data_IF_095190986336
#
_entry.id   IF_095190986336
#
_cell.length_a   1.000
_cell.length_b   1.000
_cell.length_c   1.000
_cell.angle_alpha   90.00
_cell.angle_beta   90.00
_cell.angle_gamma   90.00
#
_symmetry.space_group_name_H-M   'P 1'
#
loop_
_entity.id
_entity.type
_entity.pdbx_description
1 polymer ?
#
# COMPACT_ATOMS: atom_id res chain seq x y z
N UNK A 1 -12.61 8.53 24.22
CA UNK A 1 -12.01 7.66 23.12
C UNK A 1 -11.07 7.74 23.10
N UNK A 2 -9.76 7.25 23.59
CA UNK A 2 -8.21 7.29 23.64
C UNK A 2 -7.16 7.99 22.12
N UNK A 3 -6.68 9.27 22.65
CA UNK A 3 -6.20 9.69 21.52
C UNK A 3 -5.29 8.68 20.60
N UNK A 4 -5.55 8.61 19.61
CA UNK A 4 -4.57 8.06 18.62
C UNK A 4 -3.22 8.09 18.24
N UNK A 5 -2.22 8.22 19.18
CA UNK A 5 -1.64 8.18 18.65
C UNK A 5 -0.03 7.41 17.89
N UNK A 6 -0.11 7.57 16.63
CA UNK A 6 0.50 6.38 15.92
C UNK A 6 2.31 6.82 15.37
N UNK A 7 2.92 5.73 15.95
CA UNK A 7 4.51 5.48 15.92
C UNK A 7 4.84 5.52 14.25
N UNK A 8 5.91 6.09 14.40
CA UNK A 8 6.23 5.87 12.80
C UNK A 8 7.93 5.24 13.00
N UNK A 9 8.42 4.51 11.88
CA UNK A 9 9.38 3.49 11.98
C UNK A 9 9.88 3.41 10.75
N UNK A 10 11.39 3.37 10.69
CA UNK A 10 12.37 3.19 9.72
C UNK A 10 13.16 2.12 9.72
N UNK A 11 12.92 0.97 9.71
CA UNK A 11 14.14 -0.31 9.73
C UNK A 11 14.01 -0.79 11.17
N UNK A 12 12.86 -0.66 11.80
CA UNK A 12 12.84 -0.63 13.43
C UNK A 12 13.41 -0.17 14.20
N UNK A 13 14.26 1.82 13.45
CA UNK A 13 14.01 2.65 13.96
C UNK A 13 12.83 3.75 14.84
N UNK A 14 12.56 4.06 15.83
CA UNK A 14 11.68 4.81 15.90
C UNK A 14 12.19 6.33 14.98
N UNK A 15 11.30 7.36 13.89
CA UNK A 15 11.67 8.26 13.31
C UNK A 15 10.97 9.10 14.18
N UNK A 16 9.32 9.02 15.12
CA UNK A 16 8.59 9.72 15.41
C UNK A 16 7.19 9.52 15.39
N UNK A 17 6.02 10.22 16.15
CA UNK A 17 5.04 10.40 16.26
C UNK A 17 4.06 10.58 15.58
N UNK A 18 2.95 10.39 15.28
CA UNK A 18 1.44 11.02 14.31
C UNK A 18 0.14 11.14 15.33
N UNK A 19 0.04 12.45 15.67
CA UNK A 19 -1.01 12.66 16.55
C UNK A 19 -2.24 13.04 15.04
N UNK A 20 -3.52 12.46 15.23
CA UNK A 20 -4.55 13.40 14.47
C UNK A 20 -5.47 14.47 15.31
N UNK A 21 -5.26 15.54 14.68
CA UNK A 21 -6.14 16.56 15.18
C UNK A 21 -7.16 16.78 14.77
N UNK A 22 -8.53 16.43 15.42
CA UNK A 22 -9.73 16.75 14.84
C UNK A 22 -10.47 18.45 14.15
N UNK A 23 -9.68 18.83 14.90
CA UNK A 23 -10.49 20.27 14.97
C UNK A 23 -9.81 20.87 13.85
N UNK A 24 -8.74 20.72 13.37
CA UNK A 24 -8.18 20.99 12.04
C UNK A 24 -7.98 19.97 10.93
N UNK A 25 -8.71 19.00 10.97
CA UNK A 25 -8.85 17.69 10.08
C UNK A 25 -7.57 17.70 9.42
N UNK A 26 -6.25 17.66 10.46
CA UNK A 26 -5.08 17.56 10.07
C UNK A 26 -4.37 16.97 11.19
N UNK A 27 -2.66 15.63 10.48
CA UNK A 27 -1.65 15.60 11.56
C UNK A 27 -0.85 16.35 11.93
N UNK A 28 -0.55 16.16 12.68
CA UNK A 28 0.89 16.80 13.60
C UNK A 28 1.50 15.65 13.46
N UNK A 29 3.13 16.31 13.46
CA UNK A 29 4.23 15.07 13.36
C UNK A 29 5.03 15.64 14.17
N UNK A 30 6.19 14.69 15.31
CA UNK A 30 6.65 14.96 15.80
C UNK A 30 8.03 14.00 15.53
N UNK A 31 9.24 14.25 15.36
CA UNK A 31 10.46 13.53 15.50
C UNK A 31 10.72 12.89 16.50
N UNK A 32 11.26 12.01 16.60
CA UNK A 32 12.02 11.10 17.58
C UNK A 32 13.74 12.18 18.08
N UNK A 33 13.81 12.32 19.44
CA UNK A 33 15.01 13.27 19.16
C UNK A 33 15.97 11.60 18.84
N UNK A 34 15.98 10.71 19.12
CA UNK A 34 17.18 9.55 19.09
C UNK A 34 17.03 9.75 17.50
N UNK A 35 16.11 10.01 16.68
CA UNK A 35 16.14 9.96 15.14
C UNK A 35 16.66 11.12 14.61
N UNK A 36 16.93 12.02 14.89
CA UNK A 36 17.23 13.71 14.76
C UNK A 36 18.87 13.43 14.54
N UNK A 37 19.17 12.73 15.80
CA UNK A 37 20.61 12.20 16.12
C UNK A 37 21.32 11.62 15.12
N UNK A 38 20.81 11.10 14.32
CA UNK A 38 21.05 9.42 13.48
C UNK A 38 21.61 10.43 12.09
N UNK A 39 20.82 12.00 11.99
CA UNK A 39 21.69 12.43 10.34
C UNK A 39 20.74 12.33 9.51
N UNK A 40 19.84 11.21 9.03
CA UNK A 40 18.83 10.02 8.39
C UNK A 40 17.74 11.51 8.01
N UNK A 41 17.93 12.17 7.15
CA UNK A 41 17.00 13.00 6.74
C UNK A 41 15.97 12.12 5.44
N UNK A 42 14.93 11.85 6.41
CA UNK A 42 13.62 11.06 5.52
C UNK A 42 12.86 11.94 4.78
N UNK A 43 13.01 13.42 5.00
CA UNK A 43 12.02 14.46 4.21
C UNK A 43 12.69 15.69 3.88
N UNK A 44 13.83 15.58 3.30
CA UNK A 44 15.16 16.68 3.37
C UNK A 44 14.45 18.26 2.24
N UNK A 45 13.26 18.27 1.42
CA UNK A 45 12.67 19.30 1.49
C UNK A 45 11.53 20.07 2.18
N UNK A 46 10.27 19.25 2.30
CA UNK A 46 9.38 19.62 3.40
C UNK A 46 9.28 19.22 5.03
N UNK A 47 10.41 18.63 5.52
CA UNK A 47 10.78 18.49 7.02
C UNK A 47 12.27 18.18 7.55
N UNK A 48 13.30 19.16 6.83
CA UNK A 48 14.36 18.90 6.96
C UNK A 48 15.25 18.53 8.13
N UNK A 49 15.72 17.50 9.07
CA UNK A 49 16.07 17.74 10.36
C UNK A 49 16.61 18.62 11.14
N UNK A 50 17.64 19.49 9.78
CA UNK A 50 18.38 20.60 10.12
C UNK A 50 17.38 21.86 10.45
N UNK A 51 16.28 21.99 9.82
CA UNK A 51 15.69 22.93 10.38
C UNK A 51 14.26 22.69 11.36
N UNK A 52 14.39 21.68 11.89
CA UNK A 52 13.45 21.28 13.07
C UNK A 52 13.47 22.19 14.35
N UNK A 53 12.81 22.62 14.75
CA UNK A 53 12.67 23.39 15.91
C UNK A 53 11.82 23.31 17.04
N UNK A 54 12.06 21.98 17.28
CA UNK A 54 11.35 21.07 18.51
C UNK A 54 9.76 21.74 18.71
N UNK A 55 8.88 21.72 17.58
CA UNK A 55 7.68 21.78 17.42
C UNK A 55 7.25 20.53 16.26
N UNK A 56 5.95 20.41 16.51
CA UNK A 56 5.18 19.16 15.86
C UNK A 56 5.44 19.87 14.59
N UNK A 57 5.54 19.27 13.19
CA UNK A 57 5.10 19.66 11.99
C UNK A 57 3.87 19.41 12.09
N UNK A 58 2.73 20.38 10.95
CA UNK A 58 1.62 20.53 10.40
C UNK A 58 1.59 21.06 9.46
N UNK A 59 0.82 20.72 8.53
CA UNK A 59 0.29 20.66 7.26
C UNK A 59 -0.91 21.26 6.73
N UNK A 60 -1.92 22.47 7.36
CA UNK A 60 -2.94 22.63 6.85
C UNK A 60 -3.43 22.68 5.31
N UNK A 61 -2.76 23.06 4.38
CA UNK A 61 -2.53 22.46 3.09
C UNK A 61 -2.75 21.57 2.53
N UNK A 62 -2.37 20.31 3.33
CA UNK A 62 -2.22 19.03 2.87
C UNK A 62 -3.76 18.66 3.29
N UNK A 63 -4.69 19.20 3.20
CA UNK A 63 -6.09 18.87 3.65
C UNK A 63 -6.78 19.25 2.07
N UNK A 64 -6.17 18.02 1.40
CA UNK A 64 -6.77 17.82 -0.46
C UNK A 64 -6.76 16.40 -0.20
N UNK A 65 -7.56 15.98 -1.23
CA UNK A 65 -7.66 14.59 -1.25
C UNK A 65 -6.26 13.40 -1.43
N UNK A 66 -5.24 14.19 -1.94
CA UNK A 66 -3.94 13.06 -2.53
C UNK A 66 -3.41 13.09 -1.01
N UNK A 67 -3.03 13.87 0.10
CA UNK A 67 -2.46 14.16 1.49
C UNK A 67 -3.36 13.84 2.24
N UNK A 68 -4.91 13.53 2.71
CA UNK A 68 -5.73 13.65 3.36
C UNK A 68 -5.46 14.40 5.17
N UNK A 69 -4.70 15.23 4.96
CA UNK A 69 -4.14 16.49 6.11
C UNK A 69 -2.58 15.86 6.73
N UNK A 70 -1.96 14.59 5.70
CA UNK A 70 -1.33 13.97 6.66
C UNK A 70 -0.05 14.98 5.83
N UNK A 71 1.29 14.88 6.61
CA UNK A 71 2.54 15.34 5.86
C UNK A 71 2.77 14.06 4.36
N UNK A 72 3.15 14.77 3.35
CA UNK A 72 3.12 13.71 2.08
C UNK A 72 4.16 12.46 2.52
N UNK A 73 5.59 12.53 2.81
CA UNK A 73 6.01 11.07 3.63
C UNK A 73 4.97 10.09 3.38
N UNK A 74 4.09 10.20 4.56
CA UNK A 74 3.79 9.68 5.56
C UNK A 74 2.12 9.08 4.34
N UNK A 75 1.59 10.19 3.94
CA UNK A 75 0.20 9.68 2.85
C UNK A 75 0.56 9.16 1.39
N UNK A 76 2.03 8.83 1.16
CA UNK A 76 2.64 8.35 0.02
C UNK A 76 2.31 6.84 0.58
N UNK A 77 2.48 6.04 2.27
CA UNK A 77 2.36 5.08 2.18
C UNK A 77 0.67 4.88 2.56
N UNK A 78 -0.10 5.39 2.08
CA UNK A 78 -1.97 5.20 2.03
C UNK A 78 -2.02 4.52 1.06
N UNK A 79 -3.06 3.66 1.45
CA UNK A 79 -3.55 2.36 -0.02
C UNK A 79 -4.29 3.84 -1.06
N UNK A 80 -4.02 2.83 -2.10
CA UNK A 80 -4.67 3.20 -3.78
C UNK A 80 -6.02 3.34 -3.36
N UNK A 81 -6.73 3.59 -4.64
CA UNK A 81 -8.16 3.67 -4.72
C UNK A 81 -8.69 2.49 -4.33
N UNK A 82 -8.37 1.18 -5.25
CA UNK A 82 -8.36 -0.44 -4.87
C UNK A 82 -8.68 -0.87 -3.20
N UNK A 83 -7.63 -0.13 -2.87
CA UNK A 83 -6.87 -0.87 -1.30
C UNK A 83 -7.80 0.17 -0.46
N UNK A 84 -7.89 1.16 -0.44
CA UNK A 84 -9.08 2.30 0.07
C UNK A 84 -10.02 1.66 0.18
N UNK A 85 -11.05 1.10 -0.99
CA UNK A 85 -11.95 0.11 -0.70
C UNK A 85 -11.92 -1.02 0.04
N UNK A 86 -11.20 -1.77 -0.14
CA UNK A 86 -11.16 -2.73 0.49
C UNK A 86 -11.03 -2.40 2.27
N UNK A 87 -9.96 -1.29 2.27
CA UNK A 87 -10.24 -1.13 3.77
C UNK A 87 -11.24 -0.46 4.20
N UNK A 88 -12.32 0.38 3.15
CA UNK A 88 -13.44 0.35 3.92
C UNK A 88 -14.31 -0.36 3.80
N UNK A 89 -14.37 -1.52 3.00
CA UNK A 89 -15.19 -2.50 3.46
C UNK A 89 -15.22 -3.48 4.50
N UNK A 90 -13.44 -3.46 5.06
CA UNK A 90 -12.95 -4.03 6.16
C UNK A 90 -14.20 -3.39 7.37
N UNK A 91 -13.48 -2.43 7.65
CA UNK A 91 -13.90 -1.08 8.79
C UNK A 91 -15.68 -1.54 8.72
N UNK A 92 -16.07 -1.30 8.02
CA UNK A 92 -17.83 -1.38 7.58
C UNK A 92 -18.17 -2.59 8.34
N UNK A 93 -18.14 -3.37 7.83
CA UNK A 93 -17.93 -5.16 7.90
C UNK A 93 -17.90 -5.19 9.72
N UNK A 94 -16.77 -4.50 10.82
CA UNK A 94 -16.80 -4.09 11.86
C UNK A 94 -17.86 -3.19 12.24
N UNK A 95 -18.67 -2.48 12.17
CA UNK A 95 -19.27 -1.32 12.29
C UNK A 95 -19.21 -0.34 12.42
N UNK A 96 -17.47 0.19 11.89
CA UNK A 96 -17.00 1.79 11.81
C UNK A 96 -17.70 2.27 10.79
N UNK A 97 -17.97 3.47 10.87
CA UNK A 97 -18.73 4.24 9.74
C UNK A 97 -17.20 5.09 9.24
N UNK A 98 -17.22 5.49 7.87
CA UNK A 98 -16.35 6.19 7.05
C UNK A 98 -15.70 7.85 7.92
N UNK A 99 -16.69 8.40 8.61
CA UNK A 99 -16.73 9.71 9.70
C UNK A 99 -15.93 9.01 10.47
N UNK A 100 -15.25 8.05 10.71
CA UNK A 100 -14.93 7.70 12.28
C UNK A 100 -13.41 7.41 11.85
N UNK A 101 -12.87 6.96 10.67
CA UNK A 101 -11.57 6.66 10.01
C UNK A 101 -10.99 7.47 9.68
N UNK A 102 -9.75 8.00 10.70
CA UNK A 102 -8.95 8.35 9.83
C UNK A 102 -7.60 8.05 9.19
N UNK A 103 -7.17 9.52 8.42
CA UNK A 103 -6.18 8.77 7.74
C UNK A 103 -5.07 7.55 8.73
N UNK A 104 -4.93 8.12 10.14
CA UNK A 104 -3.90 7.17 10.52
C UNK A 104 -4.67 6.38 11.07
N UNK A 105 -5.57 5.84 11.12
CA UNK A 105 -6.51 4.45 11.30
C UNK A 105 -6.05 3.62 9.46
N UNK A 106 -5.83 4.27 8.93
CA UNK A 106 -5.29 3.47 7.63
C UNK A 106 -4.09 3.34 7.92
N UNK A 107 -3.30 4.04 8.49
CA UNK A 107 -1.89 3.76 8.10
C UNK A 107 -1.51 2.54 9.30
N UNK A 108 -1.96 2.89 10.27
CA UNK A 108 -2.41 1.23 11.14
C UNK A 108 -2.51 0.08 10.65
N UNK A 109 -3.61 0.20 9.97
CA UNK A 109 -4.48 -0.84 9.17
C UNK A 109 -3.09 -1.32 7.76
N UNK A 110 -2.18 -0.14 7.37
CA UNK A 110 -0.92 -0.72 6.47
C UNK A 110 -0.10 -1.29 7.07
N UNK A 111 0.44 -0.91 8.57
CA UNK A 111 0.98 -1.10 9.54
C UNK A 111 2.92 -1.60 9.02
N UNK A 112 2.91 -2.56 8.77
CA UNK A 112 4.29 -2.99 8.07
C UNK A 112 4.67 -3.53 6.34
N UNK A 113 3.30 -2.71 6.34
CA UNK A 113 2.83 -3.90 4.65
C UNK A 113 2.70 -2.95 3.77
N UNK A 114 3.24 -1.70 4.10
CA UNK A 114 3.22 -0.29 2.71
C UNK A 114 4.65 -0.59 1.85
N UNK A 115 4.39 0.11 0.73
CA UNK A 115 5.54 0.53 -0.48
C UNK A 115 6.28 0.85 0.87
N UNK A 116 7.66 0.94 0.07
CA UNK A 116 8.93 2.04 0.87
C UNK A 116 8.94 1.18 2.37
N UNK A 117 9.58 1.80 2.87
CA UNK A 117 10.44 1.40 4.31
C UNK A 117 9.42 1.50 5.63
N UNK A 118 8.70 2.76 5.45
CA UNK A 118 8.22 3.34 6.43
C UNK A 118 6.86 2.36 7.11
N UNK A 119 6.75 2.10 8.37
CA UNK A 119 5.83 1.00 9.25
C UNK A 119 5.36 1.96 10.46
N UNK A 120 4.04 1.72 10.83
CA UNK A 120 2.79 1.98 11.59
C UNK A 120 2.42 1.75 12.55
N UNK A 121 2.77 2.12 14.05
CA UNK A 121 2.22 1.31 15.18
C UNK A 121 1.63 2.20 15.51
N UNK A 122 0.27 1.53 16.28
CA UNK A 122 0.30 0.06 16.40
C UNK A 122 -0.10 -0.65 15.45
N UNK A 123 -0.19 -1.71 15.31
CA UNK A 123 -0.89 -2.56 14.29
C UNK A 123 -2.06 -3.01 14.18
N UNK A 124 -2.94 -2.94 13.49
CA UNK A 124 -4.50 -3.47 13.51
C UNK A 124 -4.52 -5.06 13.92
N UNK A 125 -5.32 -5.47 14.74
CA UNK A 125 -4.98 -6.45 15.24
C UNK A 125 -5.32 -7.67 14.74
N UNK A 126 -5.27 -7.83 13.31
CA UNK A 126 -5.77 -8.84 12.32
C UNK A 126 -4.89 -10.30 12.44
N UNK A 127 -5.56 -11.37 13.00
CA UNK A 127 -4.31 -12.18 13.00
C UNK A 127 -3.82 -12.84 11.92
N UNK A 128 -2.42 -13.23 11.72
CA UNK A 128 -2.32 -13.87 10.67
C UNK A 128 -1.85 -12.97 9.05
N UNK A 129 -2.08 -11.46 9.11
CA UNK A 129 -1.88 -10.59 8.84
C UNK A 129 -0.29 -10.02 8.04
N UNK A 130 0.68 -10.93 9.49
CA UNK A 130 2.25 -10.58 8.98
C UNK A 130 2.57 -11.81 9.05
N UNK A 131 2.19 -13.22 8.58
CA UNK A 131 2.69 -14.45 8.03
C UNK A 131 2.34 -14.53 6.52
N UNK A 132 3.41 -14.90 5.68
CA UNK A 132 3.91 -15.63 4.82
C UNK A 132 2.88 -16.62 4.28
N UNK A 133 1.59 -16.06 4.10
CA UNK A 133 0.91 -17.12 3.26
C UNK A 133 0.97 -17.49 1.71
N UNK A 134 0.57 -18.82 1.47
CA UNK A 134 0.91 -19.53 -0.13
C UNK A 134 -0.63 -18.34 -0.80
N UNK A 135 -0.97 -18.55 -1.89
CA UNK A 135 -1.72 -17.49 -2.53
C UNK A 135 -2.32 -18.32 -3.73
N UNK A 136 -3.58 -18.35 -4.21
CA UNK A 136 -3.82 -19.13 -5.31
C UNK A 136 -4.46 -17.31 -5.95
N UNK A 137 -3.92 -17.13 -7.23
CA UNK A 137 -4.10 -16.45 -8.05
C UNK A 137 -5.65 -15.90 -8.59
N UNK A 138 -6.39 -17.45 -9.23
CA UNK A 138 -7.46 -17.37 -9.15
C UNK A 138 -8.55 -16.77 -8.34
N UNK A 139 -8.22 -17.23 -7.44
CA UNK A 139 -8.97 -16.65 -5.88
C UNK A 139 -8.68 -15.27 -5.41
N UNK A 140 -7.68 -14.97 -5.62
CA UNK A 140 -7.39 -13.51 -5.80
C UNK A 140 -8.21 -12.46 -6.79
N UNK A 141 -8.02 -13.27 -8.22
CA UNK A 141 -8.81 -12.67 -9.39
C UNK A 141 -10.02 -12.50 -9.38
N UNK A 142 -10.65 -13.70 -8.62
CA UNK A 142 -12.18 -13.90 -8.67
C UNK A 142 -12.98 -12.49 -7.38
N UNK A 143 -12.19 -12.58 -6.52
CA UNK A 143 -12.50 -11.49 -5.15
C UNK A 143 -12.20 -10.24 -5.41
N UNK A 144 -11.30 -10.61 -6.14
CA UNK A 144 -11.22 -8.59 -6.61
C UNK A 144 -12.17 -8.17 -7.58
N UNK A 145 -12.61 -8.93 -8.78
CA UNK A 145 -14.44 -8.99 -9.03
C UNK A 145 -15.40 -8.82 -8.43
N UNK A 146 -15.45 -9.60 -6.69
CA UNK A 146 -16.37 -9.48 -6.43
C UNK A 146 -16.26 -8.12 -5.58
N UNK A 147 -15.62 -7.53 -5.06
CA UNK A 147 -16.22 -6.41 -4.55
C UNK A 147 -16.55 -5.29 -5.07
N UNK A 148 -17.04 -5.17 -6.58
CA UNK A 148 -17.36 -4.18 -7.29
C UNK A 148 -18.63 -4.81 -8.32
N UNK A 149 -18.79 -5.87 -7.63
CA UNK A 149 -19.97 -6.74 -8.15
C UNK A 149 -21.22 -6.76 -7.01
N UNK A 150 -20.49 -7.57 -6.12
CA UNK A 150 -21.58 -7.59 -5.19
C UNK A 150 -20.71 -7.22 -3.25
N UNK A 151 -21.18 -6.17 -3.28
CA UNK A 151 -20.31 -5.51 -1.95
C UNK A 151 -21.33 -5.69 -0.55
N UNK A 152 -22.30 -6.58 -0.63
CA UNK A 152 -23.22 -7.43 0.16
C UNK A 152 -22.31 -8.48 0.57
N UNK A 153 -22.44 -9.81 -0.33
CA UNK A 153 -21.46 -10.71 -0.13
C UNK A 153 -19.89 -10.69 0.26
N UNK A 154 -19.26 -9.88 -0.45
CA UNK A 154 -18.00 -9.30 0.09
C UNK A 154 -17.81 -9.35 1.45
N UNK A 155 -18.93 -8.11 2.25
CA UNK A 155 -18.90 -8.03 3.65
C UNK A 155 -19.24 -9.08 4.48
N UNK A 156 -20.06 -9.45 4.43
CA UNK A 156 -20.75 -11.19 5.01
C UNK A 156 -19.17 -12.02 4.45
N UNK A 157 -18.54 -12.13 3.58
CA UNK A 157 -16.99 -12.79 4.19
C UNK A 157 -16.13 -12.52 4.75
N UNK A 158 -16.04 -11.13 4.83
CA UNK A 158 -15.47 -10.54 5.76
C UNK A 158 -15.25 -10.50 7.21
N UNK A 159 -16.42 -10.85 7.42
CA UNK A 159 -17.04 -11.00 8.86
C UNK A 159 -16.50 -12.76 9.21
N UNK A 160 -16.71 -13.24 8.52
CA UNK A 160 -16.50 -14.73 8.28
C UNK A 160 -14.62 -14.96 8.95
N UNK A 161 -13.86 -14.39 8.51
CA UNK A 161 -12.77 -14.06 8.63
C UNK A 161 -11.81 -15.33 7.41
N UNK A 162 -12.27 -16.28 6.79
CA UNK A 162 -11.68 -17.34 6.41
C UNK A 162 -10.98 -16.98 5.39
N UNK A 163 -9.85 -18.07 5.03
CA UNK A 163 -8.59 -18.18 4.83
C UNK A 163 -8.58 -17.14 3.68
N UNK A 164 -9.30 -17.00 2.47
CA UNK A 164 -9.01 -16.58 1.57
C UNK A 164 -9.38 -15.42 1.02
N UNK A 165 -10.19 -14.78 2.48
CA UNK A 165 -10.50 -13.53 2.52
C UNK A 165 -9.37 -12.61 3.10
N UNK A 166 -8.77 -13.61 4.33
CA UNK A 166 -7.17 -12.76 4.47
C UNK A 166 -6.00 -12.71 3.56
N UNK A 167 -5.98 -13.61 2.81
CA UNK A 167 -4.99 -13.62 1.30
C UNK A 167 -5.31 -12.56 0.81
N UNK A 168 -6.40 -11.71 0.58
CA UNK A 168 -6.85 -10.54 -0.34
C UNK A 168 -6.15 -9.72 0.55
N UNK A 169 -6.64 -9.34 2.30
CA UNK A 169 -6.49 -8.49 2.90
C UNK A 169 -4.51 -8.05 2.85
N UNK A 170 -4.24 -9.58 3.36
CA UNK A 170 -2.56 -9.33 2.87
C UNK A 170 -2.05 -9.21 1.24
N UNK A 171 -2.58 -8.59 0.61
CA UNK A 171 -1.98 -8.55 -0.89
C UNK A 171 -2.74 -7.21 -1.39
N UNK A 172 -4.14 -6.77 -1.24
CA UNK A 172 -5.02 -5.90 -1.88
C UNK A 172 -4.77 -4.28 -1.40
N UNK A 173 -3.59 -4.26 -0.51
CA UNK A 173 -3.90 -2.93 0.40
C UNK A 173 -2.71 -1.98 0.06
N UNK A 174 -1.78 -2.17 -0.31
CA UNK A 174 -0.03 -1.79 -0.19
C UNK A 174 -0.17 -1.09 -1.39
N UNK A 175 -0.71 -0.98 -2.81
CA UNK A 175 0.71 -0.58 -3.51
C UNK A 175 -0.30 0.73 -4.36
N UNK A 176 -0.30 1.20 -4.78
CA UNK A 176 -0.70 3.00 -5.73
C UNK A 176 -1.37 2.63 -7.49
N UNK A 177 -2.75 3.15 -7.32
CA UNK A 177 -3.72 3.47 -8.55
C UNK A 177 -4.85 3.25 -8.22
N UNK A 178 -5.49 3.14 -9.39
CA UNK A 178 -7.16 2.84 -9.77
C UNK A 178 -7.42 1.31 -9.87
N UNK A 179 -6.54 0.84 -10.51
CA UNK A 179 -6.65 -0.88 -11.18
C UNK A 179 -6.30 -1.63 -10.29
N UNK A 180 -6.84 -2.96 -10.07
CA UNK A 180 -6.59 -4.24 -9.06
C UNK A 180 -5.59 -4.75 -9.18
N UNK A 181 -4.51 -4.51 -7.95
CA UNK A 181 -3.24 -5.06 -8.05
C UNK A 181 -2.78 -5.99 -6.53
N UNK A 182 -1.88 -6.55 -6.53
CA UNK A 182 -1.48 -7.29 -5.41
C UNK A 182 0.10 -7.19 -5.35
N UNK A 183 0.41 -7.36 -3.91
CA UNK A 183 2.10 -7.25 -3.68
C UNK A 183 1.82 -8.77 -3.24
N UNK A 184 3.41 -9.52 -4.39
CA UNK A 184 3.33 -10.78 -4.06
C UNK A 184 4.60 -11.38 -3.93
N UNK A 185 4.89 -12.14 -3.79
CA UNK A 185 6.78 -12.93 -3.39
C UNK A 185 6.16 -14.36 -4.52
N UNK A 186 7.12 -14.13 -5.29
CA UNK A 186 6.52 -15.58 -6.76
C UNK A 186 8.07 -16.36 -6.70
N UNK A 187 8.32 -17.71 -6.63
CA UNK A 187 9.50 -18.77 -6.64
C UNK A 187 9.52 -18.66 -8.07
N UNK A 188 10.34 -18.78 -9.05
CA UNK A 188 10.65 -18.75 -10.47
C UNK A 188 11.16 -20.37 -10.56
N UNK A 189 11.26 -21.22 -9.72
CA UNK A 189 11.78 -22.61 -9.88
C UNK A 189 10.48 -23.21 -9.42
N UNK A 190 9.39 -23.08 -8.85
CA UNK A 190 8.58 -24.15 -8.32
C UNK A 190 6.97 -23.31 -8.48
N UNK A 191 7.01 -21.81 -9.38
CA UNK A 191 5.96 -21.12 -9.77
C UNK A 191 5.00 -20.73 -8.84
N UNK A 192 5.61 -21.13 -6.95
CA UNK A 192 4.55 -20.89 -5.95
C UNK A 192 4.33 -19.33 -5.80
N UNK A 193 3.28 -18.76 -5.33
CA UNK A 193 2.88 -17.76 -5.21
C UNK A 193 2.41 -17.66 -3.63
N UNK A 194 3.39 -16.27 -2.82
CA UNK A 194 3.13 -16.01 -1.85
C UNK A 194 2.64 -14.47 -1.50
N UNK A 195 2.26 -14.01 -0.18
CA UNK A 195 1.77 -12.65 0.39
C UNK A 195 3.58 -11.90 -0.28
N UNK A 196 3.53 -11.22 -0.82
CA UNK A 196 4.81 -10.27 -0.70
C UNK A 196 5.10 -9.02 0.16
N UNK A 197 4.01 -8.81 0.93
CA UNK A 197 3.96 -7.66 1.95
C UNK A 197 4.61 -8.52 2.92
N UNK A 198 5.33 -9.16 3.49
CA UNK A 198 5.88 -9.94 4.74
C UNK A 198 6.93 -10.59 3.63
N UNK A 199 8.18 -10.84 4.91
CA UNK A 199 9.37 -11.74 4.50
C UNK A 199 8.99 -12.99 3.89
N UNK A 200 9.10 -13.28 2.96
CA UNK A 200 9.25 -14.47 2.02
C UNK A 200 10.12 -15.43 2.39
N UNK A 201 9.94 -16.88 2.31
CA UNK A 201 11.23 -17.72 2.53
C UNK A 201 12.43 -17.08 1.22
N UNK A 202 13.44 -18.10 1.49
CA UNK A 202 14.62 -18.08 0.06
C UNK A 202 13.99 -18.33 -0.88
N UNK A 203 14.53 -17.93 -2.17
CA UNK A 203 14.36 -18.47 -3.36
C UNK A 203 12.64 -17.63 -3.72
N UNK A 204 12.26 -17.08 -3.53
CA UNK A 204 11.59 -15.65 -3.83
C UNK A 204 11.32 -14.63 -4.26
N UNK A 205 11.00 -13.87 -4.60
CA UNK A 205 11.57 -12.81 -5.50
C UNK A 205 10.42 -11.99 -5.58
N UNK A 206 10.73 -10.29 -5.16
CA UNK A 206 9.00 -9.71 -4.87
C UNK A 206 8.35 -8.55 -6.05
N UNK A 207 7.38 -8.77 -6.14
CA UNK A 207 6.45 -8.39 -7.09
C UNK A 207 5.55 -7.35 -6.75
N UNK A 208 5.40 -6.52 -7.93
CA UNK A 208 4.03 -5.86 -7.96
C UNK A 208 3.06 -6.61 -8.94
N UNK A 209 2.08 -7.28 -8.76
CA UNK A 209 0.80 -7.99 -9.65
C UNK A 209 -0.15 -7.05 -10.37
N UNK A 210 -0.44 -6.76 -11.59
CA UNK A 210 -1.62 -6.23 -11.72
C UNK A 210 -2.38 -7.25 -12.58
N UNK A 211 -3.56 -7.42 -12.05
CA UNK A 211 -4.58 -8.01 -12.68
C UNK A 211 -5.12 -8.13 -13.71
N UNK A 212 -5.65 -8.92 -14.52
CA UNK A 212 -5.90 -8.54 -16.32
C UNK A 212 -7.64 -8.85 -16.24
N UNK A 213 -7.96 -8.12 -16.80
CA UNK A 213 -9.44 -8.31 -16.97
C UNK A 213 -10.15 -7.31 -15.64
N UNK A 214 -11.06 -7.72 -15.33
CA UNK A 214 -11.88 -7.03 -13.84
C UNK A 214 -13.03 -5.89 -14.17
N UNK A 215 -12.95 -5.69 -12.91
CA UNK A 215 -13.83 -4.14 -12.44
C UNK A 215 -12.90 -2.95 -11.77
N UNK A 216 -13.23 -1.55 -12.01
CA UNK A 216 -12.53 -1.37 -11.23
C UNK A 216 -13.07 0.01 -10.76
N UNK A 217 -12.88 1.01 -9.54
CA UNK A 217 -13.31 2.34 -9.18
C UNK A 217 -12.54 3.05 -9.89
N UNK A 218 -13.32 4.06 -10.87
CA UNK A 218 -12.30 5.43 -11.71
C UNK A 218 -12.96 6.80 -11.20
N UNK A 219 -12.14 7.77 -10.80
CA UNK A 219 -13.33 8.76 -10.25
C UNK A 219 -15.02 8.72 -10.43
N UNK A 220 -15.14 7.50 -9.15
CA UNK A 220 -16.26 7.27 -8.38
C UNK A 220 -16.98 6.13 -10.06
N UNK A 221 -17.31 5.90 -10.52
CA UNK A 221 -17.73 5.18 -11.82
C UNK A 221 -16.72 4.17 -12.29
N UNK A 222 -17.55 2.71 -11.97
CA UNK A 222 -17.25 1.33 -12.24
C UNK A 222 -17.25 1.29 -13.57
N UNK A 223 -15.47 1.17 -13.73
CA UNK A 223 -14.96 1.10 -14.98
C UNK A 223 -14.39 -0.40 -15.78
N UNK A 224 -14.43 -1.03 -16.39
CA UNK A 224 -14.00 -2.31 -16.84
C UNK A 224 -12.73 -1.74 -17.14
N UNK A 225 -11.70 -2.93 -16.81
CA UNK A 225 -10.44 -3.33 -16.93
C UNK A 225 -10.31 -4.35 -18.25
N UNK A 226 -10.27 -3.51 -18.97
CA UNK A 226 -10.27 -5.05 -20.33
C UNK A 226 -9.16 -6.02 -20.27
N UNK A 227 -9.73 -6.96 -20.96
CA UNK A 227 -8.48 -8.55 -20.81
C UNK A 227 -7.92 -8.31 -22.29
N UNK A 228 -6.32 -8.32 -21.95
CA UNK A 228 -5.23 -8.10 -22.35
C UNK A 228 -4.76 -6.96 -21.59
N UNK A 229 -5.06 -6.68 -20.95
CA UNK A 229 -4.36 -5.11 -20.20
C UNK A 229 -3.03 -5.30 -19.91
N UNK A 230 -2.38 -6.57 -19.62
CA UNK A 230 -1.08 -6.90 -19.03
C UNK A 230 -0.27 -7.39 -20.19
N UNK A 231 -1.08 -7.85 -21.25
CA UNK A 231 -0.19 -7.87 -22.50
C UNK A 231 0.61 -6.22 -23.00
N UNK A 232 -0.60 -5.36 -23.00
CA UNK A 232 -0.37 -3.87 -23.41
C UNK A 232 0.86 -3.42 -22.25
N UNK A 233 0.67 -3.27 -21.06
CA UNK A 233 1.53 -2.79 -20.44
C UNK A 233 3.32 -3.69 -20.35
N UNK A 234 3.16 -4.96 -20.46
CA UNK A 234 4.12 -5.59 -20.98
C UNK A 234 5.25 -5.39 -22.45
N UNK A 235 3.70 -5.10 -23.26
CA UNK A 235 4.89 -4.14 -24.81
C UNK A 235 5.45 -2.95 -24.73
N UNK A 236 4.07 -1.86 -23.51
CA UNK A 236 5.24 -0.55 -23.28
C UNK A 236 6.65 -0.89 -22.35
N UNK A 237 6.66 -1.87 -21.57
CA UNK A 237 8.02 -2.22 -20.88
C UNK A 237 8.98 -2.29 -21.73
N UNK A 238 8.71 -3.44 -22.67
CA UNK A 238 9.62 -3.43 -23.82
C UNK A 238 9.51 -2.70 -24.58
N UNK A 239 9.20 -1.67 -24.98
CA UNK A 239 8.99 -0.59 -25.72
C UNK A 239 10.31 0.45 -25.11
N UNK A 240 10.07 0.31 -23.79
CA UNK A 240 10.81 1.03 -22.65
C UNK A 240 12.10 0.89 -22.67
N UNK A 241 12.71 -0.59 -22.12
CA UNK A 241 13.64 -1.15 -22.48
C UNK A 241 14.24 -1.25 -24.05
N UNK A 242 13.84 -0.85 -24.94
CA UNK A 242 14.45 -1.24 -26.43
C UNK A 242 14.77 0.27 -26.45
N UNK A 243 14.01 1.82 -26.20
CA UNK A 243 14.87 2.97 -26.08
C UNK A 243 15.64 3.34 -25.02
N UNK A 244 16.24 2.27 -24.22
CA UNK A 244 17.18 2.50 -23.19
C UNK A 244 16.90 2.98 -21.88
N UNK A 245 15.81 2.82 -21.87
CA UNK A 245 14.55 3.65 -20.32
C UNK A 245 15.11 2.67 -19.50
N UNK A 246 15.81 2.95 -18.25
CA UNK A 246 15.79 1.90 -17.17
C UNK A 246 14.42 1.37 -16.51
N UNK A 247 14.46 0.27 -16.36
CA UNK A 247 12.89 0.21 -15.80
C UNK A 247 13.22 -1.30 -15.15
N UNK A 248 12.65 -1.68 -14.18
CA UNK A 248 12.15 -3.16 -13.20
C UNK A 248 11.67 -4.12 -14.13
N UNK A 249 12.59 -5.22 -13.78
CA UNK A 249 12.28 -6.48 -14.56
C UNK A 249 10.55 -6.61 -14.95
N UNK A 250 9.76 -6.66 -15.76
CA UNK A 250 8.64 -7.12 -15.94
C UNK A 250 8.47 -8.88 -16.35
N UNK A 251 7.25 -9.14 -16.45
CA UNK A 251 6.49 -10.72 -16.37
C UNK A 251 5.54 -10.62 -16.83
N UNK A 252 4.40 -11.81 -17.72
CA UNK A 252 3.52 -11.74 -17.77
C UNK A 252 3.33 -13.14 -16.71
N UNK A 253 2.31 -13.29 -16.25
CA UNK A 253 2.33 -14.39 -15.37
C UNK A 253 0.91 -15.01 -15.97
N UNK A 254 0.99 -16.27 -16.61
CA UNK A 254 -0.77 -17.10 -16.99
C UNK A 254 -1.54 -17.04 -16.40
N UNK A 255 -2.28 -17.06 -16.22
CA UNK A 255 -3.62 -18.08 -14.93
C UNK A 255 -4.78 -17.89 -16.30
N UNK A 256 -5.30 -19.20 -16.53
CA UNK A 256 -5.85 -19.88 -17.81
C UNK A 256 -5.78 -18.87 -18.75
N UNK A 257 -6.72 -18.18 -18.93
CA UNK A 257 -7.13 -17.26 -20.44
C UNK A 257 -6.39 -15.59 -19.71
N UNK A 258 -6.29 -15.55 -18.85
CA UNK A 258 -5.92 -14.25 -17.94
C UNK A 258 -4.31 -13.89 -18.01
N UNK A 259 -4.03 -12.95 -18.83
CA UNK A 259 -2.43 -12.60 -18.40
C UNK A 259 -1.98 -11.68 -17.62
N UNK A 260 -2.03 -11.95 -16.28
CA UNK A 260 -1.48 -10.68 -15.60
C UNK A 260 -0.11 -9.94 -15.66
N UNK A 261 0.16 -8.79 -16.00
CA UNK A 261 1.26 -8.06 -15.73
C UNK A 261 1.83 -7.88 -14.16
N UNK A 262 3.32 -8.79 -14.16
CA UNK A 262 3.91 -8.34 -12.63
C UNK A 262 5.36 -7.27 -12.93
N UNK A 263 5.90 -6.47 -12.41
CA UNK A 263 7.07 -5.90 -12.15
C UNK A 263 7.76 -6.59 -10.97
N UNK A 264 8.48 -6.39 -11.00
CA UNK A 264 9.83 -6.66 -9.38
C UNK A 264 9.85 -5.22 -9.14
N UNK A 265 9.70 -5.22 -7.72
CA UNK A 265 9.59 -4.49 -6.66
C UNK A 265 11.05 -3.86 -6.61
N UNK A 266 10.93 -2.01 -7.15
CA UNK A 266 12.57 -1.93 -6.93
C UNK A 266 12.46 -1.53 -5.16
N UNK A 267 11.44 -1.44 -4.39
CA UNK A 267 11.38 -0.74 -2.84
C UNK A 267 12.00 -2.34 -2.20
N UNK A 268 12.26 -3.50 -2.61
CA UNK A 268 12.65 -4.37 -1.82
C UNK A 268 13.98 -5.40 -2.53
N UNK A 269 15.05 -5.67 -1.74
CA UNK A 269 16.18 -6.37 -2.27
C UNK A 269 15.73 -8.04 -2.00
N UNK A 270 16.28 -8.87 -2.95
CA UNK A 270 16.50 -9.84 -3.12
C UNK A 270 16.28 -10.79 -1.68
N UNK A 271 16.88 -10.50 -0.38
CA UNK A 271 16.36 -11.04 1.03
C UNK A 271 15.18 -10.46 1.99
N UNK A 272 14.57 -9.70 0.90
CA UNK A 272 13.60 -9.21 1.66
C UNK A 272 13.36 -7.86 2.33
N UNK A 273 14.67 -7.47 1.89
CA UNK A 273 14.92 -5.68 3.33
C UNK A 273 14.61 -4.62 2.67
N UNK A 274 13.82 -3.61 2.82
CA UNK A 274 13.01 -2.95 2.54
C UNK A 274 13.76 -1.50 2.22
N UNK A 275 13.79 -0.63 1.23
CA UNK A 275 14.38 0.39 0.80
C UNK A 275 13.28 1.13 0.69
N UNK A 276 13.95 2.53 1.72
CA UNK A 276 13.06 3.19 2.13
C UNK A 276 12.96 4.49 -0.11
N UNK A 277 11.47 4.94 0.22
CA UNK A 277 11.18 5.27 -1.36
C UNK A 277 10.08 5.92 -0.70
N UNK A 278 10.43 7.63 -2.12
CA UNK A 278 8.78 8.49 -2.16
C UNK A 278 8.69 9.04 -3.15
N UNK A 279 7.51 8.75 -3.67
CA UNK A 279 6.86 10.03 -4.81
C UNK A 279 7.31 11.45 -5.07
N UNK A 280 7.39 11.82 -6.24
CA UNK A 280 7.76 12.76 -6.14
C UNK A 280 6.55 13.99 -5.62
N UNK A 281 5.23 13.35 -5.48
CA UNK A 281 4.22 13.82 -4.40
C UNK A 281 4.37 13.80 -3.33
N UNK A 282 5.00 12.80 -2.49
CA UNK A 282 5.27 13.11 -1.15
C UNK A 282 6.46 13.18 -0.65
N UNK A 283 7.70 13.72 -1.66
CA UNK A 283 8.46 14.36 -0.88
C UNK A 283 8.53 15.90 -0.99
N UNK A 284 7.75 16.41 -2.05
CA UNK A 284 7.67 17.68 -1.86
C UNK A 284 6.19 18.36 -2.15
N UNK A 285 5.43 17.75 -1.58
CA UNK A 285 4.05 17.93 -1.29
C UNK A 285 3.27 18.72 -2.78
N UNK A 286 3.41 17.77 -3.83
CA UNK A 286 3.01 18.03 -5.04
C UNK A 286 1.90 17.53 -5.04
N UNK A 287 0.72 18.23 -5.03
CA UNK A 287 -0.72 17.66 -5.44
C UNK A 287 -0.71 17.19 -6.85
N UNK A 288 -1.48 15.67 -6.78
CA UNK A 288 -1.26 15.12 -7.99
C UNK A 288 -2.86 14.33 -8.69
N UNK A 289 -3.77 15.22 -7.58
CA UNK A 289 -4.76 14.88 -7.46
C UNK A 289 -5.82 16.12 -8.26
#
# INVERSE_FOLDING_TARGET
MNDLIVDVKLWGESVGSLYWEKESNSALFDYERKFIRSGLDISPIIMPIAQYRNTPYQFLENRTDCFKGLPGLFADSLPDTFGNQIINEWFASRGLSGEEITPLDRLCYVGKRGMGALEFEPYSPINGMNESSVLHIEELTELAKSIFTDRKAFQAQLRQEGRNILDILKVGTSAGGAKPKAIIAYNDITGEVRSGQVKAPEGFGYWLLKFDGGKYSEHTQITDNPRGIGNIEYAYHRMAKACGIDMMECRLLQEKESCHFMTRRFDRVENGEKIHVQTLAGIAHYDRD
#
